data_IF_726808050852
#
_entry.id   IF_726808050852
#
_cell.length_a   1.000
_cell.length_b   1.000
_cell.length_c   1.000
_cell.angle_alpha   90.00
_cell.angle_beta   90.00
_cell.angle_gamma   90.00
#
_symmetry.space_group_name_H-M   'P 1'
#
loop_
_entity.id
_entity.type
_entity.pdbx_description
1 polymer ?
#
# COMPACT_ATOMS: atom_id res chain seq x y z
N UNK A 1 6.61 -58.51 -89.07
CA UNK A 1 6.47 -58.91 -87.54
C UNK A 1 7.53 -58.91 -86.21
N UNK A 2 8.50 -58.95 -86.16
CA UNK A 2 9.44 -59.30 -85.04
C UNK A 2 9.35 -57.96 -84.42
N UNK A 3 9.65 -56.60 -85.67
CA UNK A 3 9.63 -55.41 -85.64
C UNK A 3 7.98 -54.35 -84.43
N UNK A 4 7.42 -55.17 -84.70
CA UNK A 4 6.19 -54.78 -84.40
C UNK A 4 5.97 -55.28 -82.73
N UNK A 5 6.40 -56.46 -82.67
CA UNK A 5 6.16 -56.99 -81.52
C UNK A 5 7.42 -56.51 -80.62
N UNK A 6 8.35 -56.17 -81.13
CA UNK A 6 9.70 -55.44 -80.14
C UNK A 6 9.06 -53.56 -79.76
N UNK A 7 8.63 -53.17 -80.90
CA UNK A 7 7.56 -51.82 -80.19
C UNK A 7 6.42 -51.99 -79.60
N UNK A 8 5.70 -52.79 -79.62
CA UNK A 8 4.66 -52.86 -78.66
C UNK A 8 4.98 -53.32 -76.97
N UNK A 9 6.28 -54.20 -77.17
CA UNK A 9 6.64 -54.49 -75.66
C UNK A 9 7.46 -53.67 -75.33
N UNK A 10 8.47 -52.40 -75.98
CA UNK A 10 8.65 -51.10 -75.76
C UNK A 10 7.86 -50.57 -74.87
N UNK A 11 7.03 -50.02 -75.70
CA UNK A 11 5.99 -49.05 -75.34
C UNK A 11 5.17 -50.01 -73.98
N UNK A 12 4.86 -51.10 -73.47
CA UNK A 12 4.28 -51.80 -72.96
C UNK A 12 5.12 -51.75 -71.37
N UNK A 13 6.13 -51.70 -71.63
CA UNK A 13 7.16 -51.19 -70.74
C UNK A 13 7.60 -50.23 -70.16
N UNK A 14 7.38 -49.14 -70.97
CA UNK A 14 7.52 -47.70 -71.14
C UNK A 14 6.36 -47.31 -69.91
N UNK A 15 5.09 -47.67 -70.53
CA UNK A 15 3.93 -47.66 -70.03
C UNK A 15 3.64 -47.93 -68.34
N UNK A 16 4.34 -49.78 -68.14
CA UNK A 16 4.17 -49.72 -66.63
C UNK A 16 5.27 -48.74 -66.31
N UNK A 17 6.80 -48.49 -66.71
CA UNK A 17 7.35 -47.26 -65.81
C UNK A 17 6.47 -46.07 -65.60
N UNK A 18 5.72 -45.32 -66.20
CA UNK A 18 5.13 -44.05 -66.38
C UNK A 18 4.37 -44.82 -65.40
N UNK A 19 3.27 -45.41 -65.39
CA UNK A 19 2.24 -46.36 -64.90
C UNK A 19 2.79 -46.15 -62.99
N UNK A 20 4.00 -47.00 -62.72
CA UNK A 20 4.31 -47.16 -61.24
C UNK A 20 4.77 -45.61 -61.27
N UNK A 21 5.58 -44.93 -61.87
CA UNK A 21 5.89 -43.39 -61.57
C UNK A 21 4.95 -42.67 -61.31
N UNK A 22 3.53 -42.23 -61.78
CA UNK A 22 2.39 -42.01 -60.88
C UNK A 22 1.86 -42.56 -60.17
N UNK A 23 1.79 -43.90 -59.82
CA UNK A 23 1.58 -44.13 -58.86
C UNK A 23 2.45 -43.95 -57.48
N UNK A 24 3.40 -44.17 -57.61
CA UNK A 24 4.43 -43.78 -56.87
C UNK A 24 4.35 -42.00 -56.34
N UNK A 25 4.48 -41.25 -57.58
CA UNK A 25 4.00 -39.86 -57.62
C UNK A 25 2.76 -39.55 -56.68
N UNK A 26 1.75 -39.84 -56.84
CA UNK A 26 0.39 -39.99 -56.12
C UNK A 26 0.10 -40.43 -55.16
N UNK A 27 0.89 -41.22 -54.35
CA UNK A 27 1.02 -42.27 -53.06
C UNK A 27 2.14 -41.16 -52.22
N UNK A 28 3.03 -40.47 -52.78
CA UNK A 28 3.67 -39.54 -51.89
C UNK A 28 3.35 -37.63 -51.58
N UNK A 29 2.81 -37.52 -52.86
CA UNK A 29 2.38 -36.10 -52.56
C UNK A 29 1.25 -36.16 -51.62
N UNK A 30 0.33 -36.86 -50.91
CA UNK A 30 -0.55 -36.63 -50.09
C UNK A 30 0.64 -36.95 -48.34
N UNK A 31 1.07 -37.81 -49.00
CA UNK A 31 1.86 -37.63 -47.71
C UNK A 31 3.02 -36.23 -47.21
N UNK A 32 3.42 -35.69 -48.53
CA UNK A 32 4.52 -33.83 -48.75
C UNK A 32 3.53 -33.66 -47.78
N UNK A 33 1.98 -34.05 -48.08
CA UNK A 33 1.17 -32.38 -47.84
C UNK A 33 0.87 -32.34 -46.38
N UNK A 34 0.68 -33.89 -46.09
CA UNK A 34 0.38 -33.90 -44.24
C UNK A 34 1.55 -33.67 -43.80
N UNK A 35 2.82 -34.18 -43.97
CA UNK A 35 4.24 -33.32 -43.82
C UNK A 35 4.32 -32.01 -43.20
N UNK A 36 3.96 -31.29 -44.42
CA UNK A 36 3.86 -29.65 -44.68
C UNK A 36 2.75 -29.27 -43.75
N UNK A 37 1.79 -29.72 -43.67
CA UNK A 37 0.53 -29.48 -42.41
C UNK A 37 0.94 -29.32 -41.19
N UNK A 38 1.44 -30.65 -41.12
CA UNK A 38 2.03 -30.92 -39.59
C UNK A 38 3.39 -29.70 -39.26
N UNK A 39 4.28 -29.76 -39.94
CA UNK A 39 5.55 -28.58 -39.64
C UNK A 39 4.42 -27.47 -39.66
N UNK A 40 3.56 -26.61 -40.27
CA UNK A 40 3.23 -25.69 -40.41
C UNK A 40 2.24 -25.47 -39.29
N UNK A 41 1.53 -26.66 -38.47
CA UNK A 41 0.55 -26.76 -37.26
C UNK A 41 1.77 -26.73 -35.92
N UNK A 42 2.82 -27.68 -36.43
CA UNK A 42 3.86 -27.47 -35.30
C UNK A 42 4.59 -25.92 -35.07
N UNK A 43 4.59 -25.28 -36.22
CA UNK A 43 5.28 -23.90 -36.22
C UNK A 43 4.50 -23.07 -35.52
N UNK A 44 2.84 -23.26 -36.15
CA UNK A 44 1.92 -22.24 -35.57
C UNK A 44 1.94 -22.39 -33.82
N UNK A 45 1.75 -23.55 -33.60
CA UNK A 45 1.63 -24.14 -32.11
C UNK A 45 3.10 -23.23 -31.71
N UNK A 46 4.17 -23.85 -31.97
CA UNK A 46 5.27 -22.85 -31.44
C UNK A 46 5.29 -21.68 -30.83
N UNK A 47 4.70 -20.99 -32.14
CA UNK A 47 4.53 -19.45 -32.17
C UNK A 47 3.45 -18.93 -30.94
N UNK A 48 2.20 -19.52 -31.10
CA UNK A 48 1.51 -19.04 -29.85
C UNK A 48 2.67 -19.38 -28.39
N UNK A 49 2.79 -20.66 -28.12
CA UNK A 49 3.50 -20.39 -26.97
C UNK A 49 4.80 -19.34 -26.66
N UNK A 50 6.13 -19.22 -27.81
CA UNK A 50 6.91 -18.23 -27.78
C UNK A 50 6.10 -16.92 -27.59
N UNK A 51 5.12 -16.46 -28.15
CA UNK A 51 4.62 -15.09 -27.92
C UNK A 51 4.24 -15.18 -26.15
N UNK A 52 3.06 -16.54 -26.10
CA UNK A 52 2.41 -16.59 -24.44
C UNK A 52 3.72 -16.57 -23.71
N UNK A 53 4.66 -17.43 -23.98
CA UNK A 53 5.94 -16.64 -22.80
C UNK A 53 6.77 -15.04 -23.03
N UNK A 54 6.36 -14.67 -24.26
CA UNK A 54 6.99 -13.28 -24.42
C UNK A 54 5.93 -12.68 -23.21
N UNK A 55 4.75 -12.70 -23.36
CA UNK A 55 3.75 -12.22 -22.48
C UNK A 55 3.78 -12.21 -21.27
N UNK A 56 4.10 -13.50 -20.69
CA UNK A 56 4.32 -13.67 -19.31
C UNK A 56 5.27 -12.65 -19.01
N UNK A 57 6.65 -13.07 -19.61
CA UNK A 57 7.83 -12.93 -19.68
C UNK A 57 7.74 -11.05 -19.31
N UNK A 58 6.98 -10.10 -20.16
CA UNK A 58 6.92 -8.85 -20.62
C UNK A 58 5.86 -8.36 -19.03
N UNK A 59 4.94 -9.37 -18.71
CA UNK A 59 3.89 -9.33 -17.90
C UNK A 59 4.70 -9.10 -16.38
N UNK A 60 5.63 -10.43 -16.32
CA UNK A 60 6.72 -10.24 -15.07
C UNK A 60 7.48 -9.07 -15.15
N UNK A 61 8.24 -8.54 -16.06
CA UNK A 61 8.70 -7.80 -15.85
C UNK A 61 8.22 -6.03 -15.48
N UNK A 62 6.98 -6.30 -16.18
CA UNK A 62 6.18 -4.97 -15.64
C UNK A 62 5.44 -5.11 -14.31
N UNK A 63 5.18 -6.22 -13.62
CA UNK A 63 5.12 -6.69 -12.64
C UNK A 63 6.19 -5.99 -11.76
N UNK A 64 7.48 -6.81 -11.77
CA UNK A 64 8.72 -6.31 -11.12
C UNK A 64 8.52 -5.18 -11.31
N UNK A 65 8.80 -4.26 -12.37
CA UNK A 65 8.69 -2.92 -12.19
C UNK A 65 8.18 -2.21 -11.40
N UNK A 66 6.28 -2.48 -11.78
CA UNK A 66 5.83 -1.95 -10.57
C UNK A 66 6.17 -2.27 -9.17
N UNK A 67 6.28 -3.03 -8.65
CA UNK A 67 7.02 -3.39 -7.16
C UNK A 67 8.45 -2.72 -6.65
N UNK A 68 9.26 -2.49 -7.84
CA UNK A 68 10.04 -1.55 -7.63
C UNK A 68 9.29 0.12 -7.64
N UNK A 69 8.74 0.38 -8.52
CA UNK A 69 8.37 1.76 -8.33
C UNK A 69 7.59 2.02 -7.12
N UNK A 70 6.51 1.17 -6.46
CA UNK A 70 6.04 1.12 -5.32
C UNK A 70 7.10 1.16 -4.26
N UNK A 71 8.01 0.17 -4.30
CA UNK A 71 9.30 0.70 -3.21
C UNK A 71 9.81 1.60 -3.11
N UNK A 72 10.38 2.57 -4.32
CA UNK A 72 10.79 3.97 -4.57
C UNK A 72 9.98 4.82 -4.33
N UNK A 73 8.90 4.88 -4.29
CA UNK A 73 7.52 5.71 -4.16
C UNK A 73 7.58 5.33 -2.81
N UNK A 74 7.56 4.35 -2.23
CA UNK A 74 7.53 4.06 -0.80
C UNK A 74 8.76 4.62 -0.10
N UNK A 75 9.84 4.31 -0.63
CA UNK A 75 10.99 4.62 0.14
C UNK A 75 11.16 6.33 0.25
N UNK A 76 10.06 7.25 -0.50
CA UNK A 76 10.50 8.50 -0.88
C UNK A 76 9.09 8.99 -0.04
N UNK A 77 8.36 7.99 0.09
CA UNK A 77 6.82 8.32 0.88
C UNK A 77 8.10 8.58 2.61
N UNK A 78 8.27 7.84 2.99
CA UNK A 78 9.06 7.19 3.99
C UNK A 78 9.97 8.03 4.77
N UNK A 79 10.73 8.46 3.66
CA UNK A 79 11.59 9.78 3.87
C UNK A 79 11.20 10.73 3.83
N UNK A 80 10.21 11.30 3.29
CA UNK A 80 9.11 12.76 3.09
C UNK A 80 8.93 12.55 5.04
N UNK A 81 7.87 11.42 5.04
CA UNK A 81 7.76 11.66 6.41
C UNK A 81 8.61 11.76 6.82
N UNK A 82 9.90 10.85 7.50
CA UNK A 82 10.81 11.27 8.05
C UNK A 82 11.24 12.40 8.60
N UNK A 83 11.63 12.72 7.19
CA UNK A 83 11.84 14.65 6.52
C UNK A 83 11.09 15.66 7.83
N UNK A 84 9.41 15.20 7.47
CA UNK A 84 8.40 15.65 8.10
C UNK A 84 8.43 16.00 9.45
N UNK A 85 9.45 14.74 9.90
CA UNK A 85 9.12 14.55 11.54
C UNK A 85 10.25 15.33 12.10
N UNK A 86 11.40 15.28 11.20
CA UNK A 86 12.98 15.95 11.13
C UNK A 86 12.66 17.31 11.02
N UNK A 87 11.73 17.39 9.98
CA UNK A 87 11.44 19.10 10.13
C UNK A 87 10.49 19.61 11.30
N UNK A 88 10.18 18.99 12.06
CA UNK A 88 10.23 19.34 13.35
C UNK A 88 10.43 19.86 14.30
N UNK A 89 11.99 19.27 14.14
CA UNK A 89 12.93 20.25 14.89
C UNK A 89 13.55 21.30 13.74
N UNK A 90 13.08 21.51 12.34
CA UNK A 90 12.97 22.83 12.11
C UNK A 90 11.46 23.53 12.00
N UNK A 91 10.77 23.38 12.81
CA UNK A 91 9.99 23.93 13.09
C UNK A 91 9.75 24.78 14.40
N UNK A 92 11.25 24.37 14.97
CA UNK A 92 11.63 24.98 16.37
C UNK A 92 11.95 26.37 15.52
N UNK A 93 12.52 26.13 14.61
CA UNK A 93 13.91 27.02 14.23
C UNK A 93 12.62 28.36 13.04
N UNK A 94 11.31 27.87 12.79
CA UNK A 94 10.40 28.71 11.94
C UNK A 94 9.48 28.98 13.26
N UNK A 95 9.14 28.29 14.42
CA UNK A 95 8.66 29.27 15.35
C UNK A 95 9.09 30.40 16.09
N UNK A 96 10.24 30.26 16.23
CA UNK A 96 11.37 31.54 16.36
C UNK A 96 11.48 32.61 15.33
N UNK A 97 11.19 32.15 13.95
CA UNK A 97 10.82 33.28 12.98
C UNK A 97 9.30 33.67 12.86
N UNK A 98 8.29 33.18 12.78
CA UNK A 98 6.91 33.03 13.10
C UNK A 98 6.24 33.67 14.15
N UNK A 99 7.38 33.59 15.49
CA UNK A 99 7.00 34.97 16.81
C UNK A 99 7.31 36.12 16.84
N UNK A 100 8.56 36.29 15.73
CA UNK A 100 8.72 37.50 15.02
C UNK A 100 7.83 38.25 14.17
N UNK A 101 7.28 37.31 13.23
CA UNK A 101 6.38 37.94 12.25
C UNK A 101 4.34 37.76 12.89
N UNK A 102 4.56 37.39 14.00
CA UNK A 102 2.82 37.27 14.27
C UNK A 102 2.86 38.47 15.36
N UNK A 103 3.77 39.30 15.70
CA UNK A 103 3.88 40.57 16.46
C UNK A 103 3.51 41.31 15.81
N UNK A 104 3.96 41.58 14.43
CA UNK A 104 3.06 42.90 13.51
C UNK A 104 1.22 42.21 12.90
N UNK A 105 0.87 41.26 13.32
CA UNK A 105 -0.46 41.07 12.95
C UNK A 105 -1.52 41.11 14.10
N UNK A 106 -1.09 41.82 15.14
CA UNK A 106 -2.12 41.60 16.20
C UNK A 106 -3.06 42.91 16.76
N UNK A 107 -2.94 43.55 15.68
CA UNK A 107 -3.81 44.86 15.29
C UNK A 107 -5.09 44.42 14.30
N UNK A 108 -5.22 43.04 13.54
CA UNK A 108 -6.44 43.04 12.74
C UNK A 108 -7.21 43.13 12.93
N UNK A 109 -9.00 42.58 13.10
CA UNK A 109 -10.22 42.43 13.60
C UNK A 109 -10.30 41.45 12.46
N UNK A 110 -10.81 39.91 13.61
CA UNK A 110 -11.49 38.65 12.59
C UNK A 110 -12.74 39.42 11.26
N UNK A 111 -13.08 40.15 11.68
CA UNK A 111 -14.51 41.06 10.82
C UNK A 111 -13.42 41.36 9.56
N UNK A 112 -12.29 41.97 9.67
CA UNK A 112 -11.72 42.43 8.20
C UNK A 112 -11.01 41.08 7.78
N UNK A 113 -10.07 40.05 8.49
CA UNK A 113 -9.40 38.97 8.35
C UNK A 113 -10.51 38.07 7.46
N UNK A 114 -11.69 37.79 7.88
CA UNK A 114 -12.73 37.08 7.05
C UNK A 114 -13.56 37.54 6.02
N UNK A 115 -12.95 39.12 5.85
CA UNK A 115 -13.49 39.63 4.23
C UNK A 115 -12.34 39.56 3.36
N UNK A 116 -11.19 39.16 3.74
CA UNK A 116 -9.45 39.41 2.80
C UNK A 116 -9.87 38.25 2.17
N UNK A 117 -10.08 38.89 0.37
CA UNK A 117 -10.17 37.56 -0.17
C UNK A 117 -8.59 36.64 -0.05
N UNK A 118 -7.89 37.00 -0.05
CA UNK A 118 -6.48 35.87 -0.33
C UNK A 118 -6.81 34.86 0.94
N UNK A 119 -6.90 35.19 2.51
CA UNK A 119 -7.86 34.72 3.56
C UNK A 119 -8.97 33.84 3.13
N UNK A 120 -9.90 33.77 2.53
CA UNK A 120 -11.12 32.90 1.76
C UNK A 120 -10.11 31.91 0.39
N UNK A 121 -9.60 32.32 -0.29
CA UNK A 121 -8.86 31.71 -1.04
C UNK A 121 -8.19 30.87 -1.01
N UNK A 122 -7.08 31.22 0.34
CA UNK A 122 -6.04 29.72 1.26
C UNK A 122 -6.96 28.92 1.86
N UNK A 123 -8.18 29.15 2.30
CA UNK A 123 -8.69 28.30 3.41
C UNK A 123 -9.51 27.66 2.19
N UNK A 124 -10.07 28.41 0.91
CA UNK A 124 -11.11 27.46 -0.16
C UNK A 124 -9.65 26.83 -0.94
N UNK A 125 -8.39 26.58 -1.14
CA UNK A 125 -7.52 25.71 -1.51
C UNK A 125 -7.22 24.83 -0.49
N UNK A 126 -7.20 24.44 0.78
CA UNK A 126 -6.94 23.43 2.17
C UNK A 126 -8.30 23.21 2.18
N UNK A 127 -9.22 23.66 1.74
CA UNK A 127 -10.19 22.87 1.96
C UNK A 127 -11.13 21.55 0.64
N UNK A 128 -10.57 22.23 -0.55
CA UNK A 128 -10.09 21.31 -1.92
C UNK A 128 -9.22 19.96 -1.66
N UNK A 129 -8.22 20.64 -1.00
CA UNK A 129 -6.94 19.17 -1.01
C UNK A 129 -7.21 18.78 0.25
N UNK A 130 -8.44 19.27 1.18
CA UNK A 130 -8.37 17.73 2.28
C UNK A 130 -9.37 16.80 1.59
N UNK A 131 -10.41 17.38 0.41
CA UNK A 131 -11.82 16.99 0.57
C UNK A 131 -10.96 15.61 -0.74
N UNK A 132 -9.56 16.30 -1.23
CA UNK A 132 -9.48 15.41 -2.60
C UNK A 132 -8.82 14.35 -1.68
N UNK A 133 -8.03 13.98 -0.75
CA UNK A 133 -7.45 13.30 -0.11
C UNK A 133 -8.12 12.41 1.06
N UNK A 134 -9.54 13.14 1.25
CA UNK A 134 -10.65 12.14 2.24
C UNK A 134 -11.08 11.30 1.18
N UNK A 135 -11.39 11.80 0.15
CA UNK A 135 -12.37 11.69 -1.29
C UNK A 135 -11.67 9.93 -1.61
N UNK A 136 -10.28 10.43 -1.64
CA UNK A 136 -9.31 9.24 -2.50
C UNK A 136 -9.08 8.56 -1.66
N UNK A 137 -9.22 8.49 0.03
CA UNK A 137 -8.51 7.62 0.40
C UNK A 137 -10.48 6.74 0.52
N UNK A 138 -11.02 7.38 1.02
CA UNK A 138 -12.27 6.47 1.52
C UNK A 138 -12.93 5.79 0.03
N UNK A 139 -13.09 6.23 -1.16
CA UNK A 139 -13.33 5.86 -2.28
C UNK A 139 -12.81 4.79 -2.59
N UNK A 140 -11.28 4.38 -2.63
CA UNK A 140 -10.38 3.06 -2.88
C UNK A 140 -10.57 2.29 -1.60
N UNK A 141 -11.28 2.70 -0.63
CA UNK A 141 -11.81 1.74 0.40
C UNK A 141 -13.23 1.52 0.37
N UNK A 142 -13.89 1.90 -0.36
CA UNK A 142 -15.51 1.93 -0.40
C UNK A 142 -15.09 0.52 -1.36
N UNK A 143 -16.45 -0.43 -0.61
CA UNK A 143 -16.38 -1.77 -1.04
C UNK A 143 -16.89 -1.99 -2.37
N UNK A 144 -17.74 -1.69 -3.29
CA UNK A 144 -17.24 -1.83 -4.95
C UNK A 144 -16.37 -1.24 -5.61
N UNK A 145 -15.68 -0.26 -5.13
CA UNK A 145 -14.47 -0.03 -6.03
C UNK A 145 -13.42 -0.55 -5.68
N UNK A 146 -13.20 -0.95 -4.34
CA UNK A 146 -12.13 -2.09 -3.34
C UNK A 146 -12.11 -3.25 -3.99
N UNK A 147 -13.17 -4.12 -4.23
CA UNK A 147 -13.58 -5.31 -5.35
C UNK A 147 -13.31 -5.12 -6.87
N UNK A 148 -13.75 -3.85 -6.94
CA UNK A 148 -12.88 -3.50 -8.37
C UNK A 148 -11.54 -3.60 -8.87
N UNK A 149 -11.18 -2.83 -8.25
CA UNK A 149 -9.62 -2.67 -7.95
C UNK A 149 -8.80 -4.13 -7.93
N UNK A 150 -9.20 -4.84 -6.43
CA UNK A 150 -8.90 -6.34 -6.37
C UNK A 150 -9.20 -7.32 -6.99
N UNK A 151 -9.91 -7.29 -7.94
CA UNK A 151 -10.33 -8.17 -9.48
C UNK A 151 -9.23 -7.52 -10.89
N UNK A 152 -8.69 -6.35 -10.83
CA UNK A 152 -7.98 -5.68 -11.87
C UNK A 152 -6.78 -5.59 -11.54
N UNK A 153 -6.42 -5.77 -9.84
CA UNK A 153 -4.59 -5.47 -9.31
C UNK A 153 -4.18 -7.11 -8.72
N UNK A 154 -5.61 -7.54 -8.07
CA UNK A 154 -4.99 -8.92 -7.74
C UNK A 154 -4.33 -8.35 -6.10
N UNK A 155 -2.95 -9.51 -5.89
CA UNK A 155 -2.43 -8.84 -4.60
C UNK A 155 -1.91 -7.76 -4.27
N UNK A 156 -1.61 -6.73 -5.52
CA UNK A 156 -1.06 -5.45 -5.84
C UNK A 156 -1.84 -4.13 -5.15
N UNK A 157 -2.85 -4.90 -4.97
CA UNK A 157 -4.29 -3.83 -5.05
C UNK A 157 -4.02 -2.61 -3.62
N UNK A 158 -3.36 -3.59 -2.53
CA UNK A 158 -3.07 -3.02 -0.97
C UNK A 158 -2.24 -1.78 -1.20
N UNK A 159 -1.03 -2.29 -1.64
CA UNK A 159 -0.02 -1.50 -2.21
C UNK A 159 -0.34 -0.41 -2.85
N UNK A 160 -0.96 -0.19 -3.98
CA UNK A 160 -1.64 0.92 -5.09
C UNK A 160 -2.42 1.46 -4.15
N UNK A 161 -3.36 0.93 -3.11
CA UNK A 161 -4.13 1.77 -2.39
C UNK A 161 -2.93 3.01 -1.40
N UNK A 162 -2.69 2.10 -0.40
CA UNK A 162 -1.17 2.84 0.56
C UNK A 162 -0.26 3.74 -0.40
N UNK A 163 0.20 3.58 -1.94
CA UNK A 163 1.12 4.31 -2.42
C UNK A 163 -0.10 5.71 -3.01
N UNK A 164 -1.38 5.63 -3.55
CA UNK A 164 -2.08 6.58 -4.21
C UNK A 164 -2.41 7.90 -3.04
N UNK A 165 -2.73 6.93 -2.04
CA UNK A 165 -2.92 8.04 -0.65
C UNK A 165 -1.91 8.20 0.20
N UNK A 166 -0.58 8.41 -0.01
CA UNK A 166 0.46 8.26 0.73
C UNK A 166 0.55 9.88 -0.36
N UNK A 167 0.48 9.53 -1.80
CA UNK A 167 1.00 10.77 -2.91
C UNK A 167 -0.05 11.77 -2.99
N UNK A 168 -1.82 11.79 -2.66
CA UNK A 168 -2.54 11.96 -2.25
C UNK A 168 -2.80 13.50 -0.78
N UNK A 169 -1.81 12.42 -0.34
CA UNK A 169 -1.18 13.25 1.31
C UNK A 169 -0.02 14.34 1.05
N UNK A 170 0.82 13.72 0.18
CA UNK A 170 2.23 14.61 -0.61
C UNK A 170 1.61 15.48 -1.22
N UNK A 171 0.68 15.47 -1.78
CA UNK A 171 -0.13 16.95 -2.35
C UNK A 171 -0.52 17.82 -1.71
N UNK A 172 -1.22 17.32 -0.92
CA UNK A 172 -1.98 18.17 0.72
C UNK A 172 -1.05 18.76 1.00
N UNK A 173 0.34 17.99 1.72
CA UNK A 173 1.23 19.01 2.31
C UNK A 173 2.17 20.17 1.42
N UNK A 174 2.46 19.67 0.35
CA UNK A 174 3.31 20.45 -0.08
C UNK A 174 2.58 22.14 -1.20
N UNK A 175 1.19 21.55 -1.35
CA UNK A 175 0.02 22.61 -1.55
C UNK A 175 -0.58 23.61 -0.87
N UNK A 176 -0.31 23.36 0.38
CA UNK A 176 -0.77 23.53 1.70
C UNK A 176 -0.53 25.35 1.87
N UNK A 177 -1.53 26.33 1.77
CA UNK A 177 -1.88 27.42 1.87
C UNK A 177 -2.03 27.83 3.29
N UNK A 178 -0.29 27.97 3.85
CA UNK A 178 -0.94 29.11 5.70
C UNK A 178 -1.33 30.21 5.88
N UNK A 179 -2.49 30.37 6.10
CA UNK A 179 -3.19 31.85 6.35
C UNK A 179 -2.43 32.66 7.57
N UNK A 180 -1.52 33.55 7.28
CA UNK A 180 -0.88 34.68 7.85
C UNK A 180 -1.55 35.80 8.35
N UNK A 181 -2.70 36.33 7.29
CA UNK A 181 -3.22 37.17 7.24
C UNK A 181 -4.26 37.55 7.93
N UNK A 182 -4.46 36.73 8.72
CA UNK A 182 -5.57 36.14 9.94
C UNK A 182 -5.14 35.86 11.34
N UNK A 183 -5.04 36.97 12.37
CA UNK A 183 -4.77 36.38 13.70
C UNK A 183 -4.94 35.39 14.06
N UNK A 184 -4.35 34.65 15.07
CA UNK A 184 -4.06 33.58 15.87
C UNK A 184 -5.67 33.34 16.34
N UNK A 185 -6.16 31.81 16.33
CA UNK A 185 -7.24 31.39 17.59
C UNK A 185 -6.59 31.59 18.56
N UNK A 186 -5.44 31.26 19.41
CA UNK A 186 -4.71 31.49 20.36
C UNK A 186 -3.43 31.40 19.95
N UNK A 187 -2.62 31.96 21.11
CA UNK A 187 -0.94 32.08 21.08
C UNK A 187 -0.52 32.36 22.44
N UNK A 188 0.68 31.27 23.01
CA UNK A 188 0.95 31.38 24.57
C UNK A 188 2.26 32.14 24.46
N UNK A 189 1.83 33.63 25.12
CA UNK A 189 2.95 34.68 25.11
C UNK A 189 3.15 35.20 26.29
N UNK A 190 2.93 34.76 26.89
CA UNK A 190 3.18 35.29 28.86
C UNK A 190 4.36 34.39 28.99
N UNK A 191 5.50 35.66 29.90
CA UNK A 191 6.50 35.12 30.14
C UNK A 191 5.70 34.36 31.50
N UNK A 192 6.87 32.87 31.95
CA UNK A 192 7.28 32.61 31.36
C UNK A 192 7.00 31.01 30.27
N UNK A 193 5.92 31.35 30.31
CA UNK A 193 4.98 30.32 29.36
C UNK A 193 5.61 30.30 27.69
N UNK A 194 5.69 31.55 27.19
CA UNK A 194 6.44 31.77 26.14
C UNK A 194 7.46 30.38 26.00
N UNK A 195 7.88 30.15 26.47
CA UNK A 195 8.95 28.92 26.25
C UNK A 195 8.77 27.72 27.24
N UNK A 196 8.20 27.74 28.22
CA UNK A 196 7.51 26.20 28.54
C UNK A 196 7.22 25.74 27.85
N UNK A 197 5.83 26.14 27.20
CA UNK A 197 4.55 25.95 26.61
C UNK A 197 4.85 25.38 24.81
N UNK A 198 6.15 25.99 24.29
CA UNK A 198 6.15 25.35 23.32
C UNK A 198 7.14 23.90 23.44
N UNK A 199 8.09 23.77 24.85
CA UNK A 199 8.57 22.78 24.94
C UNK A 199 7.67 21.59 25.35
N UNK A 200 6.73 21.71 26.16
CA UNK A 200 5.75 20.89 26.52
C UNK A 200 5.05 20.22 25.29
N UNK A 201 4.76 20.94 24.69
CA UNK A 201 4.32 20.62 23.22
C UNK A 201 5.06 19.86 21.87
N UNK A 202 6.40 20.33 21.92
CA UNK A 202 7.44 19.17 21.38
C UNK A 202 7.69 18.12 21.86
N UNK A 203 8.24 17.74 23.27
CA UNK A 203 7.93 16.68 23.86
C UNK A 203 6.96 15.45 24.10
N UNK A 204 5.68 16.55 23.91
CA UNK A 204 4.51 15.43 23.69
C UNK A 204 4.37 15.32 21.98
N UNK A 205 4.98 15.73 21.11
CA UNK A 205 4.30 15.45 19.98
C UNK A 205 5.54 15.02 19.71
N UNK A 206 7.26 14.62 20.01
CA UNK A 206 8.23 13.92 19.61
C UNK A 206 7.81 11.93 20.32
N UNK A 207 7.13 12.58 21.75
CA UNK A 207 6.50 10.87 22.18
C UNK A 207 5.21 10.24 21.07
N UNK A 208 4.15 11.38 20.79
CA UNK A 208 3.61 10.90 19.70
C UNK A 208 3.82 10.36 18.49
N UNK A 209 4.82 10.72 17.75
CA UNK A 209 6.15 10.33 16.92
C UNK A 209 6.43 8.89 16.86
N UNK A 210 7.36 8.48 18.46
CA UNK A 210 7.86 7.46 18.72
C UNK A 210 6.91 6.33 18.70
N UNK A 211 5.72 6.68 19.03
CA UNK A 211 4.31 5.55 19.58
C UNK A 211 3.97 5.33 18.33
N UNK A 212 3.61 6.47 17.23
CA UNK A 212 3.01 6.08 15.97
C UNK A 212 3.69 5.03 14.93
N UNK A 213 5.34 5.63 14.95
CA UNK A 213 6.55 4.95 14.55
C UNK A 213 6.75 3.28 15.13
N UNK A 214 6.48 3.04 16.46
CA UNK A 214 5.97 2.15 17.72
C UNK A 214 5.33 1.20 16.74
N UNK A 215 3.84 1.48 17.05
CA UNK A 215 2.68 0.75 16.77
C UNK A 215 2.63 0.47 15.26
N UNK A 216 3.28 1.51 13.34
CA UNK A 216 3.68 1.15 12.65
C UNK A 216 4.37 -0.61 12.71
N UNK A 217 5.68 -0.46 13.40
CA UNK A 217 6.47 -1.62 13.71
C UNK A 217 5.70 -2.62 14.04
N UNK A 218 4.95 -2.86 15.33
CA UNK A 218 4.25 -3.77 15.79
C UNK A 218 3.13 -3.90 14.71
N UNK A 219 2.79 -3.69 14.12
CA UNK A 219 1.92 -4.52 13.24
C UNK A 219 1.64 -4.70 11.57
N UNK A 220 3.30 -4.90 11.64
CA UNK A 220 3.96 -5.79 10.75
C UNK A 220 3.79 -4.68 9.35
N UNK A 221 4.61 -3.46 9.28
CA UNK A 221 4.89 -2.68 8.59
C UNK A 221 4.46 -3.06 7.11
N UNK A 222 5.44 -4.34 6.41
CA UNK A 222 5.75 -4.50 4.78
C UNK A 222 4.16 -5.33 4.49
N UNK A 223 3.24 -5.76 5.84
CA UNK A 223 2.18 -6.34 5.43
C UNK A 223 0.87 -5.18 5.67
N UNK A 224 1.36 -4.00 6.11
CA UNK A 224 0.21 -2.94 6.24
C UNK A 224 0.11 -2.42 4.85
N UNK A 225 1.60 -1.94 4.67
CA UNK A 225 2.03 -1.53 2.82
C UNK A 225 1.62 -2.69 1.86
N UNK A 226 1.11 -3.59 2.29
CA UNK A 226 0.63 -4.54 0.70
C UNK A 226 1.78 -4.98 0.22
N UNK A 227 3.45 -4.82 0.70
CA UNK A 227 4.23 -5.27 -0.14
C UNK A 227 4.44 -6.96 0.63
N UNK A 228 4.15 -7.17 1.89
CA UNK A 228 4.15 -8.78 2.53
C UNK A 228 2.77 -10.09 1.67
N UNK A 229 1.89 -8.79 0.62
CA UNK A 229 1.00 -9.77 -0.08
C UNK A 229 1.94 -10.08 -1.07
N UNK A 230 2.60 -8.85 -1.50
CA UNK A 230 2.91 -9.38 -3.34
C UNK A 230 4.33 -11.12 -3.02
N UNK A 231 5.03 -10.41 -1.83
CA UNK A 231 6.32 -11.56 -1.49
C UNK A 231 5.53 -12.36 -1.19
N UNK A 232 4.47 -13.25 -0.53
CA UNK A 232 3.88 -14.37 -0.22
C UNK A 232 3.38 -14.86 -1.36
N UNK A 233 2.49 -14.36 -2.29
CA UNK A 233 2.16 -14.71 -3.84
C UNK A 233 3.61 -15.23 -4.74
N UNK A 234 4.48 -14.71 -4.82
CA UNK A 234 5.70 -14.91 -5.38
C UNK A 234 6.00 -16.04 -4.82
N UNK A 235 5.87 -16.82 -3.58
CA UNK A 235 6.46 -17.79 -3.33
C UNK A 235 5.51 -18.86 -2.73
N UNK A 236 4.06 -18.28 -3.23
CA UNK A 236 3.20 -19.40 -3.06
C UNK A 236 2.11 -19.42 -1.84
N UNK A 237 2.72 -19.03 -1.03
CA UNK A 237 2.81 -18.99 0.56
C UNK A 237 0.72 -18.58 0.63
N UNK A 238 0.33 -17.67 -0.24
CA UNK A 238 -1.10 -17.40 0.18
C UNK A 238 -0.90 -16.24 0.58
N UNK A 239 -2.54 -15.80 1.09
CA UNK A 239 -2.62 -14.17 1.55
C UNK A 239 -2.18 -14.28 3.78
N UNK A 240 -1.13 -13.44 3.80
CA UNK A 240 -0.57 -13.58 5.22
C UNK A 240 -1.52 -13.29 6.08
N UNK A 241 -3.13 -12.50 5.94
CA UNK A 241 -3.60 -12.05 6.94
C UNK A 241 -4.49 -13.09 7.32
N UNK A 242 -4.21 -14.58 6.28
CA UNK A 242 -5.13 -15.85 6.81
C UNK A 242 -4.26 -16.58 7.49
N UNK A 243 -2.98 -16.37 8.10
CA UNK A 243 -2.61 -17.13 8.66
C UNK A 243 -2.66 -16.66 10.38
N UNK A 244 -3.46 -15.54 10.13
CA UNK A 244 -3.31 -14.41 11.94
C UNK A 244 -4.97 -15.50 12.40
N UNK A 245 -5.15 -16.04 13.38
CA UNK A 245 -6.33 -16.09 14.12
C UNK A 245 -7.65 -15.46 13.80
N UNK A 246 -8.71 -16.18 14.24
CA UNK A 246 -9.87 -15.76 13.73
C UNK A 246 -10.18 -14.54 14.24
N UNK A 247 -9.96 -14.06 15.75
CA UNK A 247 -9.97 -12.57 16.65
C UNK A 247 -8.90 -11.89 16.53
N UNK A 248 -7.88 -11.99 15.49
CA UNK A 248 -7.05 -11.04 15.27
C UNK A 248 -7.68 -10.68 14.07
N UNK A 249 -7.89 -11.52 12.76
CA UNK A 249 -8.68 -10.98 11.19
C UNK A 249 -9.77 -10.05 11.40
N UNK A 250 -10.64 -10.60 12.83
CA UNK A 250 -11.59 -9.48 13.22
C UNK A 250 -11.06 -8.00 13.60
N UNK A 251 -10.08 -7.99 14.65
CA UNK A 251 -9.56 -6.42 14.87
C UNK A 251 -9.10 -5.83 14.29
N UNK A 252 -8.13 -6.82 13.26
CA UNK A 252 -7.53 -5.88 11.65
C UNK A 252 -9.14 -5.36 10.98
N UNK A 253 -9.49 -5.86 10.83
CA UNK A 253 -11.61 -6.24 10.44
C UNK A 253 -11.83 -4.23 10.48
N UNK A 254 -11.65 -4.00 11.96
CA UNK A 254 -12.60 -3.30 12.46
C UNK A 254 -11.65 -1.86 12.89
N UNK A 255 -10.32 -2.23 13.38
CA UNK A 255 -9.39 -1.18 13.83
C UNK A 255 -8.91 -0.61 12.38
N UNK A 256 -9.43 -0.13 11.85
CA UNK A 256 -8.75 0.99 10.57
C UNK A 256 -8.16 1.87 10.73
N UNK A 257 -8.03 2.90 12.07
CA UNK A 257 -7.13 4.01 12.39
C UNK A 257 -6.04 3.57 13.76
N UNK A 258 -5.16 2.82 13.75
CA UNK A 258 -4.81 2.14 15.33
C UNK A 258 -4.12 3.49 15.90
N UNK A 259 -3.84 4.36 15.76
CA UNK A 259 -2.91 5.71 15.73
C UNK A 259 -3.76 6.68 15.68
N UNK A 260 -5.06 7.05 15.93
CA UNK A 260 -5.89 7.90 16.30
C UNK A 260 -5.59 8.67 16.92
N UNK A 261 -5.24 8.24 18.26
CA UNK A 261 -5.35 9.33 19.46
C UNK A 261 -3.62 10.22 19.24
N UNK A 262 -2.41 9.42 18.98
CA UNK A 262 -1.57 10.48 18.60
C UNK A 262 -1.56 11.49 17.87
N UNK A 263 -2.74 10.76 16.64
CA UNK A 263 -2.68 12.00 15.14
C UNK A 263 -3.55 13.31 16.23
N UNK A 264 -4.29 13.29 16.88
CA UNK A 264 -5.60 14.03 17.33
C UNK A 264 -4.49 15.08 18.45
N UNK A 265 -3.79 14.46 18.80
CA UNK A 265 -2.50 15.14 19.87
C UNK A 265 -1.86 15.89 18.64
N UNK A 266 -1.21 15.48 17.95
CA UNK A 266 -0.26 16.43 17.04
C UNK A 266 -1.15 17.24 16.39
N UNK A 267 -2.46 17.15 15.88
CA UNK A 267 -3.02 18.20 15.37
C UNK A 267 -3.94 19.65 16.26
N UNK A 268 -3.96 19.02 17.65
CA UNK A 268 -4.42 20.13 18.26
C UNK A 268 -3.59 20.53 19.18
N UNK A 269 -2.48 19.96 19.94
CA UNK A 269 -1.63 20.43 20.90
C UNK A 269 -0.75 21.53 20.09
N UNK A 270 -0.88 22.76 19.68
CA UNK A 270 0.60 23.71 19.03
C UNK A 270 0.07 24.88 20.06
N UNK A 271 1.61 25.29 20.06
CA UNK A 271 1.77 26.43 21.14
C UNK A 271 0.94 27.42 20.32
N UNK A 272 0.98 27.80 19.04
CA UNK A 272 0.08 29.10 18.42
C UNK A 272 -0.89 27.91 17.35
N UNK A 273 -2.19 28.63 17.18
CA UNK A 273 -3.13 27.74 16.39
C UNK A 273 -3.54 28.91 15.51
N UNK A 274 -2.93 29.00 14.42
CA UNK A 274 -3.90 29.50 12.85
C UNK A 274 -5.05 28.97 12.23
N UNK A 275 -5.56 29.83 11.71
CA UNK A 275 -6.83 29.30 11.01
C UNK A 275 -6.92 28.67 10.35
N UNK A 276 -5.99 27.82 9.20
CA UNK A 276 -5.93 27.01 8.93
C UNK A 276 -5.40 25.51 9.31
N UNK A 277 -4.53 26.00 10.23
CA UNK A 277 -4.54 24.56 11.30
C UNK A 277 -5.06 24.46 11.63
N UNK A 278 -6.96 25.60 12.56
CA UNK A 278 -7.85 24.89 13.15
C UNK A 278 -8.69 24.18 12.35
N UNK A 279 -8.97 24.29 10.90
CA UNK A 279 -9.58 23.92 10.07
C UNK A 279 -8.67 22.45 9.44
N UNK A 280 -7.30 22.67 9.67
CA UNK A 280 -6.59 20.75 8.82
C UNK A 280 -7.33 20.05 10.29
N UNK A 281 -7.09 20.33 11.49
CA UNK A 281 -7.12 20.18 12.83
C UNK A 281 -8.76 18.99 12.79
N UNK A 282 -9.96 20.12 12.86
CA UNK A 282 -11.52 19.97 13.18
C UNK A 282 -11.58 19.08 12.07
N UNK A 283 -11.29 19.01 10.51
CA UNK A 283 -11.44 18.20 9.41
C UNK A 283 -11.04 16.71 9.86
N UNK A 284 -9.76 16.73 9.77
CA UNK A 284 -9.09 15.20 9.96
C UNK A 284 -9.43 14.93 11.27
N UNK A 285 -10.08 15.38 12.18
CA UNK A 285 -10.75 14.80 13.62
C UNK A 285 -12.17 14.31 13.53
N UNK A 286 -12.90 14.86 12.79
CA UNK A 286 -14.77 14.59 12.93
C UNK A 286 -14.35 13.40 11.24
N UNK A 287 -12.79 13.88 10.35
CA UNK A 287 -13.03 12.24 9.61
C UNK A 287 -12.39 10.95 10.10
N UNK A 288 -11.47 10.86 11.09
CA UNK A 288 -11.23 9.87 11.96
C UNK A 288 -12.01 9.68 13.14
N UNK A 289 -13.36 10.36 13.73
CA UNK A 289 -14.02 9.76 14.34
C UNK A 289 -15.25 9.31 13.56
N UNK A 290 -15.24 9.38 12.50
CA UNK A 290 -16.63 8.53 11.40
C UNK A 290 -16.01 7.59 11.14
N UNK A 291 -14.62 7.79 11.13
CA UNK A 291 -14.17 6.29 10.51
C UNK A 291 -13.96 4.99 11.91
N UNK A 292 -14.19 5.18 12.82
CA UNK A 292 -13.95 4.39 14.15
C UNK A 292 -15.40 3.40 13.87
N UNK A 293 -14.79 2.04 13.43
CA UNK A 293 -15.27 0.68 13.44
C UNK A 293 -15.35 -0.29 14.53
N UNK A 294 -14.67 -0.04 16.18
CA UNK A 294 -14.18 -0.81 17.22
C UNK A 294 -15.78 -1.14 17.70
N UNK A 295 -16.23 -2.08 17.90
CA UNK A 295 -16.95 -2.36 19.22
C UNK A 295 -16.44 -3.48 20.32
N UNK A 296 -17.59 -3.38 21.26
CA UNK A 296 -17.54 -3.92 22.28
C UNK A 296 -16.77 -5.18 22.26
N UNK A 297 -16.86 -5.83 21.71
CA UNK A 297 -15.99 -7.37 21.74
C UNK A 297 -14.31 -7.19 21.25
N UNK A 298 -14.23 -6.23 20.26
CA UNK A 298 -12.69 -5.63 20.15
C UNK A 298 -12.05 -5.30 21.05
N UNK A 299 -12.63 -4.47 21.89
CA UNK A 299 -12.79 -3.73 22.88
C UNK A 299 -12.07 -5.07 23.97
N UNK A 300 -12.93 -5.75 24.50
CA UNK A 300 -12.83 -6.77 25.44
C UNK A 300 -11.64 -7.64 25.11
N UNK A 301 -11.19 -8.25 23.75
CA UNK A 301 -9.93 -8.93 23.19
C UNK A 301 -8.78 -8.03 23.47
N UNK A 302 -8.60 -6.71 23.24
CA UNK A 302 -7.81 -5.86 23.19
C UNK A 302 -7.52 -5.81 24.80
N UNK A 303 -8.23 -5.66 25.43
CA UNK A 303 -7.74 -5.76 26.84
C UNK A 303 -7.13 -6.87 27.83
N UNK A 304 -7.87 -8.78 26.80
CA UNK A 304 -7.00 -9.45 27.43
C UNK A 304 -5.84 -9.85 27.18
N UNK A 305 -5.57 -9.71 25.92
CA UNK A 305 -4.00 -9.82 24.61
C UNK A 305 -3.34 -8.52 25.94
N UNK A 306 -3.56 -7.40 26.69
CA UNK A 306 -2.74 -6.64 27.33
C UNK A 306 -2.72 -7.04 28.63
N UNK A 307 -3.60 -7.05 29.40
CA UNK A 307 -3.46 -8.18 30.59
C UNK A 307 -2.42 -9.51 30.36
N UNK A 308 -2.63 -9.98 29.65
CA UNK A 308 -1.73 -11.31 29.35
C UNK A 308 -0.43 -11.18 29.14
N UNK A 309 -0.18 -9.85 28.10
CA UNK A 309 1.13 -9.34 27.98
C UNK A 309 1.84 -8.37 29.39
N UNK A 310 1.02 -7.77 30.19
CA UNK A 310 1.47 -7.25 31.23
C UNK A 310 2.17 -8.42 32.57
N UNK A 311 1.00 -9.48 32.84
CA UNK A 311 1.25 -10.38 33.58
C UNK A 311 2.68 -11.25 33.17
N UNK A 312 3.11 -11.66 31.95
CA UNK A 312 4.24 -11.95 31.31
C UNK A 312 5.16 -11.06 31.97
N UNK A 313 5.33 -9.73 31.63
CA UNK A 313 6.16 -8.46 31.61
C UNK A 313 5.88 -8.74 33.58
N UNK A 314 5.62 -8.66 34.12
CA UNK A 314 5.20 -8.87 35.68
C UNK A 314 6.01 -10.31 36.05
N UNK A 315 6.12 -11.02 35.52
CA UNK A 315 6.26 -12.36 36.06
C UNK A 315 7.22 -12.54 36.50
N UNK A 316 8.18 -12.74 37.72
CA UNK A 316 9.54 -12.34 38.28
C UNK A 316 10.20 -13.93 36.98
N UNK A 317 11.06 -13.30 36.69
CA UNK A 317 12.53 -14.12 35.57
C UNK A 317 13.26 -14.76 37.11
N UNK A 318 12.66 -15.68 37.01
CA UNK A 318 13.56 -16.31 38.39
C UNK A 318 13.17 -18.49 37.79
N UNK A 319 13.57 -18.77 36.84
CA UNK A 319 13.35 -20.57 36.57
C UNK A 319 13.94 -21.21 35.83
N UNK A 320 15.07 -21.26 36.26
CA UNK A 320 16.24 -22.22 35.59
C UNK A 320 15.59 -23.42 35.38
N UNK A 321 16.37 -23.97 34.49
CA UNK A 321 15.84 -25.82 33.92
C UNK A 321 15.96 -26.29 34.79
N UNK A 322 15.24 -26.94 35.43
CA UNK A 322 15.24 -28.52 35.94
C UNK A 322 13.98 -29.41 35.65
N UNK A 323 13.73 -29.86 33.94
CA UNK A 323 12.61 -30.85 33.71
C UNK A 323 13.56 -31.86 34.34
N UNK A 324 13.84 -32.53 35.62
CA UNK A 324 14.37 -34.07 35.31
C UNK A 324 13.39 -34.86 34.67
N UNK A 325 13.51 -35.59 32.96
CA UNK A 325 12.48 -37.34 33.40
C UNK A 325 13.26 -37.78 34.42
N UNK A 326 12.53 -38.64 35.00
CA UNK A 326 12.24 -39.97 35.09
C UNK A 326 11.24 -40.68 36.33
N UNK A 327 10.76 -41.26 35.51
CA UNK A 327 9.96 -42.59 36.22
C UNK A 327 8.67 -42.19 36.78
N UNK A 328 7.68 -42.95 35.93
CA UNK A 328 6.58 -43.87 36.68
C UNK A 328 5.33 -43.82 37.17
N UNK A 329 4.35 -43.98 36.40
CA UNK A 329 3.18 -44.25 36.54
C UNK A 329 2.46 -45.68 36.46
N UNK A 330 1.60 -46.36 36.84
CA UNK A 330 1.19 -46.61 38.37
C UNK A 330 1.12 -48.53 38.56
N UNK A 331 1.15 -49.15 39.55
CA UNK A 331 0.27 -50.24 39.80
C UNK A 331 -0.77 -49.74 40.89
N UNK A 332 -2.31 -50.36 40.17
CA UNK A 332 -3.39 -50.62 40.89
C UNK A 332 -2.99 -52.11 41.34
N UNK A 333 -3.70 -52.24 42.59
CA UNK A 333 -4.13 -53.99 43.07
C UNK A 333 -5.93 -53.52 42.55
#
# INVERSE_FOLDING_TARGET
>A
MFYLLALLSYYFIYFIFLFVLLLLLLLTLPLLFYFILFYFFSFYVFLIYFLLIIIIYFSFIIYIFIIVVILVLYFLCFITIIFFLCLNVIILRIYLFVLLLYILADGVSWSVALRDSSVLRALGLDLVLLVLFSLQHSLLAWDPVKRACQSALGVLNRAMYCTTTALALQVLMRYWQPVTSAPCLWSVRSAPWDIWFPLICFTVHFLCWAVICSILLIFDYPELLGVKQVYYECLGLGDPLALKSARAQRLYAHLRHPVCVELLLVLWLLPTLTLDRCVLALYLSLYLALAHSLDAKDCAYLSSQLHSKLQLFSAPQGGGAEINSNSAEPKRD
#
